data_IF_625765302822
#
_entry.id   IF_625765302822
#
_cell.length_a   1.000
_cell.length_b   1.000
_cell.length_c   1.000
_cell.angle_alpha   90.00
_cell.angle_beta   90.00
_cell.angle_gamma   90.00
#
_symmetry.space_group_name_H-M   'P 1'
#
loop_
_entity.id
_entity.type
_entity.pdbx_description
1 polymer ?
#
# COMPACT_ATOMS: atom_id res chain seq x y z
N UNK A 1 -30.47 -15.36 -2.57
CA UNK A 1 -29.77 -15.75 -3.87
C UNK A 1 -28.10 -14.96 -2.97
N UNK A 2 -27.47 -16.03 -1.90
CA UNK A 2 -26.71 -15.66 -0.63
C UNK A 2 -25.57 -16.95 -0.92
N UNK A 3 -24.88 -17.30 -1.86
CA UNK A 3 -24.04 -18.08 -2.04
C UNK A 3 -22.35 -17.45 -2.70
N UNK A 4 -22.31 -16.02 -2.85
CA UNK A 4 -21.24 -15.75 -3.74
C UNK A 4 -20.42 -14.65 -2.92
N UNK A 5 -20.88 -14.26 -2.12
CA UNK A 5 -20.02 -13.17 -1.77
C UNK A 5 -19.10 -13.20 -0.36
N UNK A 6 -18.49 -14.37 -0.19
CA UNK A 6 -17.31 -14.51 0.62
C UNK A 6 -16.25 -15.19 0.09
N UNK A 7 -15.87 -15.68 -1.05
CA UNK A 7 -14.77 -15.77 -1.74
C UNK A 7 -13.78 -14.61 -2.26
N UNK A 8 -12.70 -14.59 -1.93
CA UNK A 8 -12.00 -13.15 -2.43
C UNK A 8 -10.86 -13.57 -2.90
N UNK A 9 -10.48 -13.53 -4.62
CA UNK A 9 -8.79 -13.97 -5.51
C UNK A 9 -8.54 -12.12 -5.51
N UNK A 10 -7.42 -12.88 -5.23
CA UNK A 10 -6.06 -11.52 -5.91
C UNK A 10 -5.53 -12.41 -6.75
N UNK A 11 -5.30 -12.48 -7.84
CA UNK A 11 -4.13 -13.04 -8.60
C UNK A 11 -2.74 -11.95 -9.31
N UNK A 12 -1.63 -12.73 -8.82
CA UNK A 12 -0.59 -11.78 -8.66
C UNK A 12 0.76 -12.33 -9.51
N UNK A 13 1.30 -11.49 -10.31
CA UNK A 13 2.58 -11.87 -11.23
C UNK A 13 3.94 -11.12 -10.24
N UNK A 14 4.59 -12.39 -10.30
CA UNK A 14 5.68 -12.87 -9.27
C UNK A 14 6.91 -12.66 -10.15
N UNK A 15 7.95 -12.44 -10.03
CA UNK A 15 9.46 -12.82 -10.84
C UNK A 15 10.41 -12.94 -9.66
N UNK A 16 10.97 -13.88 -9.89
CA UNK A 16 11.89 -14.51 -8.82
C UNK A 16 13.41 -14.11 -9.21
N UNK A 17 13.61 -13.19 -10.16
CA UNK A 17 14.88 -14.24 -10.71
C UNK A 17 15.57 -12.18 -10.19
N UNK A 18 14.71 -10.98 -10.71
CA UNK A 18 15.72 -9.88 -10.84
C UNK A 18 15.37 -8.83 -10.03
N UNK A 19 14.40 -8.87 -9.27
CA UNK A 19 14.31 -7.69 -7.42
C UNK A 19 13.28 -7.91 -6.58
N UNK A 20 13.77 -7.49 -5.59
CA UNK A 20 12.88 -7.78 -4.09
C UNK A 20 11.56 -7.33 -4.17
N UNK A 21 11.27 -5.96 -4.78
CA UNK A 21 9.70 -5.91 -5.08
C UNK A 21 9.14 -6.42 -6.07
N UNK A 22 9.12 -7.84 -6.79
CA UNK A 22 8.48 -8.21 -7.49
C UNK A 22 8.54 -9.92 -6.80
N UNK A 23 8.26 -9.81 -4.91
CA UNK A 23 7.84 -11.24 -4.64
C UNK A 23 6.78 -10.64 -3.46
N UNK A 24 5.90 -11.55 -2.95
CA UNK A 24 5.04 -11.32 -2.53
C UNK A 24 5.64 -12.24 -0.96
N UNK A 25 5.90 -10.74 -0.16
CA UNK A 25 6.34 -11.17 0.82
C UNK A 25 5.83 -11.61 2.31
N UNK A 26 6.18 -12.78 3.27
CA UNK A 26 5.49 -13.26 4.14
C UNK A 26 3.82 -12.37 4.89
N UNK A 27 4.17 -10.86 5.14
CA UNK A 27 4.09 -10.15 5.83
C UNK A 27 2.51 -9.47 4.80
N UNK A 28 2.94 -9.16 3.79
CA UNK A 28 1.39 -8.65 2.63
C UNK A 28 0.47 -9.59 2.77
N UNK A 29 0.53 -11.26 2.84
CA UNK A 29 -0.16 -12.03 2.64
C UNK A 29 -0.73 -12.01 4.75
N UNK A 30 -0.58 -11.44 5.30
CA UNK A 30 -0.71 -11.59 6.62
C UNK A 30 -2.01 -9.92 6.49
N UNK A 31 -1.13 -8.76 6.25
CA UNK A 31 -1.79 -7.49 5.98
C UNK A 31 -3.40 -7.62 4.78
N UNK A 32 -2.91 -8.61 3.76
CA UNK A 32 -3.95 -8.52 2.85
C UNK A 32 -5.13 -9.78 3.70
N UNK A 33 -5.02 -10.82 4.60
CA UNK A 33 -5.45 -11.28 5.42
C UNK A 33 -6.19 -10.40 6.50
N UNK A 34 -5.33 -9.49 7.26
CA UNK A 34 -6.34 -8.42 7.86
C UNK A 34 -6.93 -7.51 7.33
N UNK A 35 -7.05 -6.71 6.52
CA UNK A 35 -7.97 -5.62 5.59
C UNK A 35 -9.16 -6.79 5.40
N UNK A 36 -9.14 -7.78 4.82
CA UNK A 36 -10.36 -8.53 4.16
C UNK A 36 -10.92 -9.02 6.17
N UNK A 37 -10.14 -9.48 6.65
CA UNK A 37 -10.92 -9.12 8.03
C UNK A 37 -11.55 -8.25 8.65
N UNK A 38 -11.08 -7.08 8.52
CA UNK A 38 -11.47 -5.76 8.52
C UNK A 38 -12.18 -4.80 7.46
N UNK A 39 -12.68 -5.69 6.71
CA UNK A 39 -13.38 -4.87 5.42
C UNK A 39 -14.39 -3.66 5.48
N UNK A 40 -15.36 -4.00 6.82
CA UNK A 40 -16.26 -2.51 6.94
C UNK A 40 -15.70 -1.25 7.30
N UNK A 41 -14.36 -1.65 8.21
CA UNK A 41 -13.38 -0.25 8.22
C UNK A 41 -12.50 0.29 6.39
N UNK A 42 -12.46 -0.61 5.46
CA UNK A 42 -11.91 -0.34 4.35
C UNK A 42 -12.70 0.83 3.10
N UNK A 43 -13.84 0.04 3.66
CA UNK A 43 -14.77 -0.05 2.43
C UNK A 43 -15.07 1.73 2.18
N UNK A 44 -15.00 2.63 1.03
CA UNK A 44 -15.01 3.67 0.92
C UNK A 44 -14.22 4.60 1.74
N UNK A 45 -12.91 4.05 2.06
CA UNK A 45 -11.55 4.77 2.61
C UNK A 45 -10.74 4.66 1.74
N UNK A 46 -9.95 6.10 1.90
CA UNK A 46 -8.59 6.31 0.84
C UNK A 46 -7.39 5.55 1.64
N UNK A 47 -7.33 4.56 1.10
CA UNK A 47 -6.22 4.23 1.46
C UNK A 47 -4.74 4.18 0.32
N UNK A 48 -3.60 4.24 0.80
CA UNK A 48 -1.97 4.74 0.46
C UNK A 48 -1.37 3.27 0.82
N UNK A 49 -0.89 2.24 -0.02
CA UNK A 49 0.20 1.70 0.36
C UNK A 49 1.58 2.15 -0.30
N UNK A 50 2.22 2.13 1.22
CA UNK A 50 3.38 2.33 0.73
C UNK A 50 4.40 1.07 0.39
N UNK A 51 5.98 0.88 -0.31
CA UNK A 51 6.68 0.02 -0.75
C UNK A 51 5.28 -1.05 -1.29
N UNK A 52 4.63 -0.61 -2.27
CA UNK A 52 3.58 -1.95 -2.38
C UNK A 52 3.94 -3.28 -3.19
N UNK A 53 4.89 -3.08 -3.72
CA UNK A 53 5.54 -4.18 -4.56
C UNK A 53 4.25 -4.61 -5.92
N UNK A 54 4.47 -5.89 -4.87
CA UNK A 54 3.21 -7.06 -5.80
C UNK A 54 1.96 -6.47 -5.38
N UNK A 55 1.61 -5.83 -4.91
CA UNK A 55 0.21 -4.93 -3.95
C UNK A 55 -0.59 -5.59 -3.85
N UNK A 56 -0.47 -6.78 -3.17
CA UNK A 56 -1.54 -7.75 -2.54
C UNK A 56 -2.59 -7.33 -1.77
N UNK A 57 -1.66 -6.38 -0.32
CA UNK A 57 -2.99 -5.60 0.83
C UNK A 57 -3.90 -4.61 -0.22
N UNK A 58 -3.05 -3.88 -0.58
CA UNK A 58 -3.91 -2.61 -1.37
C UNK A 58 -4.85 -3.25 -2.60
N UNK A 59 -4.65 -4.41 -3.43
CA UNK A 59 -5.64 -4.56 -3.98
C UNK A 59 -6.79 -5.49 -3.23
N UNK A 60 -6.70 -6.62 -2.37
CA UNK A 60 -7.34 -6.58 -1.10
C UNK A 60 -8.32 -5.24 -0.75
N UNK A 61 -7.63 -4.40 -0.34
CA UNK A 61 -8.39 -3.08 0.31
C UNK A 61 -9.32 -2.64 -1.01
N UNK A 62 -8.84 -2.73 -2.57
CA UNK A 62 -9.67 -2.19 -3.39
C UNK A 62 -10.74 -3.47 -3.66
N UNK A 63 -10.64 -4.33 -3.39
CA UNK A 63 -11.87 -5.20 -4.14
C UNK A 63 -12.68 -5.45 -2.78
N UNK A 64 -12.60 -4.78 -1.42
CA UNK A 64 -13.41 -4.44 -0.47
C UNK A 64 -13.97 -3.37 -0.61
N UNK A 65 -13.55 -2.67 -1.85
CA UNK A 65 -14.32 -1.38 -1.65
C UNK A 65 -13.58 0.23 -1.67
N UNK A 66 -12.75 -0.08 -0.87
CA UNK A 66 -11.27 1.36 -1.07
C UNK A 66 -10.87 2.11 -1.80
N UNK A 67 -10.39 3.25 -2.09
CA UNK A 67 -9.96 3.69 -2.65
C UNK A 67 -8.82 3.92 -2.78
N UNK A 68 -7.97 3.22 -3.78
CA UNK A 68 -6.39 2.67 -3.20
C UNK A 68 -5.74 3.46 -4.28
N UNK A 69 -4.74 3.92 -3.67
CA UNK A 69 -3.21 4.33 -4.00
C UNK A 69 -1.99 3.63 -3.67
N UNK A 70 -1.37 2.90 -4.83
CA UNK A 70 -0.55 2.19 -4.41
C UNK A 70 0.97 2.55 -4.89
N UNK A 71 2.09 3.16 -3.87
CA UNK A 71 3.36 3.41 -4.38
C UNK A 71 4.39 2.58 -3.94
N UNK A 72 5.37 2.52 -4.71
CA UNK A 72 6.67 2.40 -4.88
C UNK A 72 7.93 2.99 -5.26
N UNK A 73 8.96 2.84 -4.69
CA UNK A 73 9.93 3.44 -5.55
C UNK A 73 9.87 4.34 -7.07
N UNK A 74 10.19 5.60 -6.87
CA UNK A 74 9.62 6.30 -8.34
C UNK A 74 10.50 5.97 -9.55
N UNK A 75 11.84 4.98 -8.93
CA UNK A 75 12.86 5.63 -10.43
C UNK A 75 12.92 3.66 -10.81
N UNK A 76 11.78 2.99 -9.61
CA UNK A 76 11.84 1.29 -10.46
C UNK A 76 10.38 1.18 -11.00
N UNK A 77 10.63 1.50 -12.48
CA UNK A 77 9.63 1.56 -13.39
C UNK A 77 8.92 0.20 -13.56
N UNK A 78 10.14 -0.89 -13.46
CA UNK A 78 9.54 -2.22 -13.33
C UNK A 78 8.69 -2.70 -12.47
N UNK A 79 8.62 -2.23 -11.37
CA UNK A 79 7.97 -2.44 -10.06
C UNK A 79 6.44 -2.00 -10.53
N UNK A 80 6.44 -0.27 -10.76
CA UNK A 80 5.22 0.36 -10.97
C UNK A 80 4.63 -0.69 -12.41
N UNK A 81 4.92 -1.00 -13.29
CA UNK A 81 4.34 -0.90 -14.69
C UNK A 81 4.26 -3.03 -14.03
N UNK A 82 4.51 -4.10 -13.09
CA UNK A 82 4.08 -4.47 -12.66
C UNK A 82 2.74 -4.55 -11.73
N UNK A 83 2.78 -3.70 -10.98
CA UNK A 83 1.47 -3.14 -9.98
C UNK A 83 0.88 -2.80 -11.26
N UNK A 84 0.76 -1.95 -12.47
CA UNK A 84 -0.38 -1.53 -13.23
C UNK A 84 -0.79 -2.97 -13.68
N UNK A 85 0.09 -3.62 -14.22
CA UNK A 85 -0.27 -5.34 -15.12
C UNK A 85 -1.24 -5.78 -14.14
N UNK A 86 -0.85 -5.65 -12.46
CA UNK A 86 -1.67 -6.90 -11.57
C UNK A 86 -2.98 -6.43 -11.18
N UNK A 87 -3.20 -4.74 -11.40
CA UNK A 87 -3.84 -3.72 -11.26
C UNK A 87 -5.48 -4.32 -11.89
N UNK A 88 -4.81 -4.34 -13.25
CA UNK A 88 -5.36 -4.52 -14.58
C UNK A 88 -5.80 -6.24 -14.05
N UNK A 89 -5.49 -7.24 -14.54
CA UNK A 89 -5.55 -8.97 -14.21
C UNK A 89 -6.33 -8.93 -13.03
N UNK A 90 -6.73 -7.98 -12.08
CA UNK A 90 -7.83 -8.04 -11.11
C UNK A 90 -8.71 -7.37 -11.06
N UNK A 91 -8.78 -6.78 -12.39
CA UNK A 91 -10.02 -5.41 -12.30
C UNK A 91 -10.08 -4.42 -11.48
N UNK A 92 -8.94 -4.11 -11.10
CA UNK A 92 -8.93 -3.44 -9.38
C UNK A 92 -8.67 -2.02 -9.94
N UNK A 93 -9.38 -1.09 -10.10
CA UNK A 93 -8.84 0.36 -10.58
C UNK A 93 -8.59 1.14 -8.41
N UNK A 94 -7.06 0.60 -9.08
CA UNK A 94 -6.02 1.73 -8.07
C UNK A 94 -5.70 2.80 -8.86
N UNK A 95 -5.18 3.90 -8.42
CA UNK A 95 -4.17 4.99 -8.53
C UNK A 95 -2.56 4.07 -8.46
N UNK A 96 -1.81 3.96 -9.21
CA UNK A 96 -0.16 3.61 -8.80
C UNK A 96 0.61 5.03 -9.02
N UNK A 97 1.14 5.50 -8.10
CA UNK A 97 2.56 6.50 -7.95
C UNK A 97 3.54 6.11 -7.58
N UNK A 98 4.70 6.62 -8.43
CA UNK A 98 6.06 6.64 -7.62
C UNK A 98 5.94 7.46 -7.03
N UNK A 99 6.95 6.91 -5.35
CA UNK A 99 7.02 7.57 -4.32
C UNK A 99 8.25 6.91 -3.88
N UNK A 100 9.13 7.70 -4.22
CA UNK A 100 10.68 7.38 -3.29
C UNK A 100 10.91 7.59 -2.03
N UNK A 101 11.10 6.60 -0.70
CA UNK A 101 11.17 7.20 0.55
C UNK A 101 11.90 8.62 1.18
N UNK A 102 12.15 9.26 1.82
CA UNK A 102 12.49 10.34 1.85
C UNK A 102 12.74 11.95 1.25
N UNK A 103 11.60 11.59 -0.10
CA UNK A 103 11.97 12.51 -1.15
C UNK A 103 9.97 12.59 -1.18
N UNK A 104 10.01 13.91 0.01
CA UNK A 104 8.33 13.80 -0.22
C UNK A 104 7.87 14.93 -1.03
N UNK A 105 7.66 15.12 -1.85
CA UNK A 105 6.81 16.32 -2.85
C UNK A 105 5.62 16.51 -3.03
N UNK A 106 5.07 17.62 -3.14
CA UNK A 106 3.64 18.12 -3.06
C UNK A 106 2.65 16.94 -3.37
N UNK A 107 2.44 16.19 -4.54
CA UNK A 107 1.68 15.17 -4.65
C UNK A 107 1.34 14.45 -3.49
N UNK A 108 2.22 14.13 -2.55
CA UNK A 108 2.20 12.73 -1.65
C UNK A 108 1.06 13.72 -0.87
N UNK A 109 1.49 14.73 -0.41
CA UNK A 109 0.26 15.46 0.95
C UNK A 109 -1.28 15.54 0.49
N UNK A 110 -1.22 15.90 -0.93
CA UNK A 110 -2.25 16.00 -1.47
C UNK A 110 -3.41 14.64 -1.51
N UNK A 111 -2.74 13.01 -1.13
CA UNK A 111 -3.25 12.31 -0.99
C UNK A 111 -4.31 11.84 0.39
N UNK A 112 -4.14 12.54 1.48
CA UNK A 112 -4.93 12.29 2.71
C UNK A 112 -5.44 11.47 2.72
N UNK A 113 -4.90 10.47 2.91
CA UNK A 113 -5.39 9.12 3.85
C UNK A 113 -6.18 9.25 4.47
N UNK A 114 -6.88 8.08 5.01
CA UNK A 114 -7.47 7.72 5.78
C UNK A 114 -6.73 6.18 6.58
N UNK A 115 -6.04 6.01 5.71
CA UNK A 115 -5.22 4.46 5.86
C UNK A 115 -4.40 4.78 5.23
N UNK A 116 -3.16 4.13 5.69
CA UNK A 116 -1.72 3.94 4.94
C UNK A 116 -1.58 2.26 6.17
N UNK A 117 -0.91 1.35 4.70
CA UNK A 117 -0.48 0.39 4.69
C UNK A 117 0.73 0.32 4.36
N UNK A 118 1.69 -0.78 4.85
CA UNK A 118 2.98 -0.92 4.45
C UNK A 118 3.75 -2.24 5.11
N UNK A 119 4.07 -3.17 4.21
CA UNK A 119 4.26 -4.82 4.27
C UNK A 119 5.12 -4.98 4.47
N UNK A 120 6.69 -5.72 5.66
CA UNK A 120 7.90 -5.84 5.38
C UNK A 120 8.69 -4.13 4.98
N UNK A 121 7.90 -2.91 5.00
CA UNK A 121 9.11 -2.13 4.17
C UNK A 121 10.11 -1.05 5.35
N UNK A 122 10.24 -1.80 6.63
CA UNK A 122 11.31 -1.76 7.27
C UNK A 122 12.79 -2.92 7.11
N UNK A 123 13.09 -3.50 5.80
CA UNK A 123 13.96 -4.80 5.43
C UNK A 123 15.30 -4.12 5.96
N UNK A 124 16.00 -2.99 5.22
CA UNK A 124 16.65 -2.07 4.59
C UNK A 124 17.36 -1.69 5.98
N UNK A 125 18.49 -1.59 6.61
CA UNK A 125 18.74 -0.76 7.75
C UNK A 125 19.22 0.97 7.41
N UNK A 126 19.48 0.87 6.20
CA UNK A 126 19.23 3.04 5.61
C UNK A 126 18.22 2.92 5.31
N UNK A 127 17.17 2.50 4.84
CA UNK A 127 15.89 2.28 5.15
C UNK A 127 15.26 2.78 6.38
N UNK A 128 15.72 2.34 7.46
CA UNK A 128 15.24 2.33 8.78
C UNK A 128 15.66 3.79 9.36
N UNK A 129 16.95 4.47 9.12
CA UNK A 129 16.88 5.57 9.34
C UNK A 129 16.16 6.91 8.50
N UNK A 130 16.19 6.19 7.14
CA UNK A 130 15.02 7.28 6.31
C UNK A 130 13.91 7.12 6.62
N UNK A 131 13.26 6.34 6.74
CA UNK A 131 11.95 6.24 7.67
C UNK A 131 11.58 6.43 9.12
N UNK A 132 12.59 6.38 9.85
CA UNK A 132 12.42 6.86 11.43
C UNK A 132 12.13 8.84 10.91
N UNK A 133 13.31 9.60 10.56
CA UNK A 133 13.41 10.47 9.71
C UNK A 133 12.80 11.29 8.93
N UNK A 134 12.03 10.41 8.28
CA UNK A 134 10.69 10.62 7.31
C UNK A 134 9.29 10.69 8.16
N UNK A 135 9.58 9.59 8.54
CA UNK A 135 8.53 9.82 9.75
C UNK A 135 8.29 10.68 10.71
N UNK A 136 9.20 11.15 11.02
CA UNK A 136 9.27 12.18 12.30
C UNK A 136 8.94 13.32 11.51
N UNK A 137 9.66 13.65 10.30
CA UNK A 137 8.67 14.70 9.04
C UNK A 137 7.12 14.83 8.62
N UNK A 138 6.64 13.23 8.82
CA UNK A 138 5.47 13.05 8.32
C UNK A 138 4.63 13.26 9.23
N UNK A 139 4.93 12.57 10.60
CA UNK A 139 4.44 13.19 11.95
C UNK A 139 4.16 14.20 12.10
N UNK A 140 5.44 14.86 12.13
CA UNK A 140 5.57 16.68 12.45
C UNK A 140 4.47 17.32 11.42
N UNK A 141 4.33 16.77 10.24
CA UNK A 141 3.54 18.01 9.72
C UNK A 141 1.73 17.60 9.42
N UNK A 142 1.67 16.06 9.86
CA UNK A 142 0.25 15.59 9.90
C UNK A 142 -0.06 16.02 11.42
N UNK A 143 0.70 16.16 12.86
CA UNK A 143 0.65 16.91 13.54
C UNK A 143 0.21 18.28 13.57
N UNK A 144 0.76 19.31 12.81
CA UNK A 144 0.43 20.60 12.43
C UNK A 144 -0.94 20.71 11.07
N UNK A 145 -1.41 19.92 10.98
CA UNK A 145 -2.76 19.59 10.10
C UNK A 145 -4.01 18.72 10.65
N UNK A 146 -4.01 17.65 11.84
CA UNK A 146 -4.92 16.99 11.97
C UNK A 146 -5.13 17.03 14.03
N UNK A 147 -5.44 17.22 14.07
CA UNK A 147 -6.24 17.53 15.89
C UNK A 147 -7.85 16.07 15.43
N UNK A 148 -7.05 14.83 15.54
CA UNK A 148 -8.40 14.08 16.00
C UNK A 148 -8.34 12.96 15.11
N UNK A 149 -7.26 12.10 14.36
CA UNK A 149 -7.57 10.79 13.76
C UNK A 149 -6.74 9.40 14.31
N UNK A 150 -7.02 8.51 14.56
CA UNK A 150 -6.28 7.19 14.48
C UNK A 150 -5.37 6.83 13.53
N UNK A 151 -4.35 6.95 14.12
CA UNK A 151 -3.01 6.12 12.93
C UNK A 151 -3.17 4.73 13.37
N UNK A 152 -3.30 3.84 12.92
CA UNK A 152 -3.25 2.48 12.87
C UNK A 152 -1.75 1.92 12.13
N UNK A 153 -0.81 1.48 12.99
CA UNK A 153 0.56 1.21 12.10
C UNK A 153 0.51 -0.39 12.46
N UNK A 154 0.15 -0.98 11.02
CA UNK A 154 0.50 -2.54 11.10
C UNK A 154 1.97 -2.42 10.44
N UNK A 155 2.85 -3.50 10.76
CA UNK A 155 4.43 -3.98 11.08
C UNK A 155 4.24 -5.19 11.08
#
# INVERSE_FOLDING_TARGET
SSERDHDLRVDIVENIEEDYGMFVWPCSVILAEYVWQQRPRFSRSRVVELGAGTSLPGLVAAKVGAHVTLTDIAHNTEVLDNIQQICSLNNANCTVLGLTWGDWDEPVFDLHPDIILGADVLYDSASKLLIYSSWLAFLSLWLRHVSNMPLHLFW
#
